data_IF_146892757903
#
_entry.id   IF_146892757903
#
_cell.length_a   1.000
_cell.length_b   1.000
_cell.length_c   1.000
_cell.angle_alpha   90.00
_cell.angle_beta   90.00
_cell.angle_gamma   90.00
#
_symmetry.space_group_name_H-M   'P 1'
#
loop_
_entity.id
_entity.type
_entity.pdbx_description
1 polymer ?
#
# COMPACT_ATOMS: atom_id res chain seq x y z
N UNK A 1 8.81 11.64 -22.26
CA UNK A 1 9.26 12.42 -20.68
C UNK A 1 9.18 11.22 -19.31
N UNK A 2 9.84 11.41 -18.70
CA UNK A 2 9.93 10.23 -17.53
C UNK A 2 9.25 11.25 -16.51
N UNK A 3 8.29 10.76 -16.23
CA UNK A 3 7.51 11.47 -14.70
C UNK A 3 8.22 11.53 -13.56
N UNK A 4 8.11 12.31 -12.79
CA UNK A 4 8.45 13.31 -11.48
C UNK A 4 8.43 11.31 -10.72
N UNK A 5 7.43 10.79 -10.80
CA UNK A 5 7.13 9.61 -10.37
C UNK A 5 8.41 8.05 -10.40
N UNK A 6 8.24 8.43 -11.91
CA UNK A 6 9.49 7.53 -12.83
C UNK A 6 10.71 7.31 -12.12
N UNK A 7 11.26 8.61 -11.74
CA UNK A 7 12.57 9.19 -11.47
C UNK A 7 12.63 8.46 -9.75
N UNK A 8 11.92 8.82 -8.86
CA UNK A 8 11.60 8.77 -7.58
C UNK A 8 11.73 6.82 -7.14
N UNK A 9 10.97 6.36 -8.08
CA UNK A 9 10.94 4.78 -8.03
C UNK A 9 12.56 4.21 -8.73
N UNK A 10 12.88 5.10 -9.73
CA UNK A 10 14.29 4.36 -10.14
C UNK A 10 14.90 4.74 -9.08
N UNK A 11 15.66 5.55 -8.01
CA UNK A 11 16.24 6.04 -7.08
C UNK A 11 16.07 5.27 -6.19
N UNK A 12 14.91 4.96 -5.76
CA UNK A 12 14.75 3.90 -4.82
C UNK A 12 15.05 2.82 -5.17
N UNK A 13 14.82 1.90 -6.04
CA UNK A 13 15.66 0.74 -6.49
C UNK A 13 16.99 0.27 -6.47
N UNK A 14 17.58 1.74 -7.15
CA UNK A 14 19.12 1.90 -7.04
C UNK A 14 19.80 1.94 -5.76
N UNK A 15 18.45 2.48 -4.87
CA UNK A 15 18.98 2.40 -3.28
C UNK A 15 18.48 0.91 -2.56
N UNK A 16 18.28 -0.36 -3.35
CA UNK A 16 17.80 -1.34 -2.70
C UNK A 16 16.38 -1.96 -2.46
N UNK A 17 15.50 -1.06 -2.97
CA UNK A 17 13.92 -1.33 -2.83
C UNK A 17 13.88 -2.63 -4.19
N UNK A 18 13.26 -3.43 -3.18
CA UNK A 18 12.51 -4.69 -3.39
C UNK A 18 11.26 -5.13 -4.03
N UNK A 19 11.16 -5.00 -5.63
CA UNK A 19 9.82 -4.99 -6.05
C UNK A 19 9.92 -6.64 -6.79
N UNK A 20 8.89 -7.41 -6.59
CA UNK A 20 8.45 -8.36 -7.19
C UNK A 20 7.87 -8.30 -8.82
N UNK A 21 8.13 -9.63 -9.08
CA UNK A 21 7.54 -8.92 -10.69
C UNK A 21 5.57 -8.76 -10.51
N UNK A 22 5.54 -7.75 -11.94
CA UNK A 22 4.40 -7.51 -11.82
C UNK A 22 3.83 -6.82 -10.90
N UNK A 23 4.32 -6.22 -10.29
CA UNK A 23 4.05 -4.81 -9.37
C UNK A 23 3.81 -3.76 -10.19
N UNK A 24 2.13 -3.42 -9.69
CA UNK A 24 2.01 -1.84 -10.11
C UNK A 24 1.85 -1.07 -9.13
N UNK A 25 1.99 0.67 -9.77
CA UNK A 25 2.23 1.84 -9.03
C UNK A 25 0.69 2.53 -9.64
N UNK A 26 -0.21 2.96 -9.18
CA UNK A 26 -1.55 3.34 -9.06
C UNK A 26 -1.26 5.17 -9.22
N UNK A 27 0.21 5.49 -8.84
CA UNK A 27 0.48 6.74 -9.07
C UNK A 27 2.15 6.78 -8.11
N UNK A 28 2.39 8.52 -7.45
CA UNK A 28 3.84 8.45 -6.67
C UNK A 28 3.26 7.95 -5.48
N UNK A 29 4.25 7.14 -5.17
CA UNK A 29 5.06 5.94 -3.36
C UNK A 29 5.79 7.01 -3.14
N UNK A 30 5.48 7.20 -1.80
CA UNK A 30 6.75 7.49 -0.60
C UNK A 30 7.31 6.02 -0.25
N UNK A 31 8.91 5.78 -0.64
CA UNK A 31 9.39 4.24 -0.48
C UNK A 31 10.52 5.28 1.07
N UNK A 32 10.26 6.34 1.91
CA UNK A 32 11.13 6.61 2.68
C UNK A 32 12.42 6.66 2.06
N UNK A 33 13.52 7.06 3.25
CA UNK A 33 14.87 7.51 3.53
C UNK A 33 15.62 5.89 3.05
N UNK A 34 14.93 4.63 3.36
CA UNK A 34 15.69 3.99 3.64
C UNK A 34 14.82 2.60 2.73
N UNK A 35 14.91 2.89 1.31
CA UNK A 35 13.83 1.87 0.64
C UNK A 35 14.38 0.40 0.19
N UNK A 36 15.93 0.42 1.14
CA UNK A 36 16.42 -1.05 0.97
C UNK A 36 15.93 -1.95 2.20
N UNK A 37 15.34 -1.50 2.94
CA UNK A 37 14.55 -1.72 4.28
C UNK A 37 12.88 -2.37 3.52
N UNK A 38 12.30 -2.03 2.61
CA UNK A 38 11.28 -2.32 1.46
C UNK A 38 11.13 -3.60 0.78
N UNK A 39 10.15 -4.29 0.85
CA UNK A 39 10.13 -5.42 0.26
C UNK A 39 8.61 -5.94 -0.23
N UNK A 40 8.30 -5.68 -1.75
CA UNK A 40 6.75 -5.99 -2.37
C UNK A 40 6.73 -7.26 -3.48
N UNK A 41 5.84 -8.46 -2.56
CA UNK A 41 6.02 -9.24 -3.45
C UNK A 41 4.96 -9.30 -4.81
N UNK A 42 4.94 -10.22 -5.69
CA UNK A 42 4.73 -10.41 -6.86
C UNK A 42 3.35 -10.00 -6.77
N UNK A 43 2.39 -9.32 -8.16
CA UNK A 43 1.39 -9.10 -8.50
C UNK A 43 0.62 -8.23 -7.40
N UNK A 44 1.52 -7.34 -6.51
CA UNK A 44 0.41 -6.01 -5.41
C UNK A 44 0.61 -5.06 -6.51
N UNK A 45 -0.61 -4.47 -6.38
CA UNK A 45 -0.78 -2.71 -6.28
C UNK A 45 -0.95 -2.65 -5.29
N UNK A 46 -0.08 -1.11 -5.44
CA UNK A 46 -0.22 -0.14 -4.73
C UNK A 46 -0.59 1.43 -5.43
N UNK A 47 -1.21 1.89 -4.81
CA UNK A 47 -2.26 3.02 -5.26
C UNK A 47 -1.55 3.96 -4.81
N UNK A 48 -2.02 5.38 -5.38
CA UNK A 48 -1.21 6.54 -5.47
C UNK A 48 -1.06 6.95 -3.87
N UNK A 49 0.26 7.69 -3.44
CA UNK A 49 0.56 8.34 -2.29
C UNK A 49 0.29 8.11 -0.89
N UNK A 50 0.80 6.13 -1.50
CA UNK A 50 1.07 5.32 -0.21
C UNK A 50 2.74 5.86 0.18
N UNK A 51 2.72 5.51 1.50
CA UNK A 51 3.98 5.72 2.53
C UNK A 51 4.38 4.83 3.48
N UNK A 52 5.29 4.33 3.01
CA UNK A 52 6.42 3.62 3.43
C UNK A 52 7.38 4.15 4.26
N UNK A 53 7.21 4.15 5.98
CA UNK A 53 8.57 4.33 6.85
C UNK A 53 8.77 3.33 7.64
N UNK A 54 10.39 3.15 7.42
CA UNK A 54 11.19 2.44 7.84
C UNK A 54 11.45 2.88 9.08
N UNK A 55 11.94 3.81 9.66
CA UNK A 55 12.51 4.47 10.84
C UNK A 55 11.24 5.32 11.94
N UNK A 56 11.65 5.42 12.87
CA UNK A 56 10.90 5.98 13.98
C UNK A 56 11.54 7.13 14.49
N UNK A 57 10.92 8.35 13.85
CA UNK A 57 12.02 9.58 14.42
C UNK A 57 11.56 10.26 15.54
N UNK A 58 10.21 9.42 16.13
CA UNK A 58 9.94 9.76 17.80
C UNK A 58 11.08 9.73 18.53
N UNK A 59 11.79 8.87 18.43
CA UNK A 59 13.03 8.81 19.11
C UNK A 59 14.24 10.00 19.12
N UNK A 60 13.98 10.99 18.24
CA UNK A 60 14.52 12.51 18.85
C UNK A 60 13.55 13.31 20.21
N UNK A 61 13.15 12.52 20.76
CA UNK A 61 12.45 13.38 22.21
C UNK A 61 13.32 12.45 23.14
N UNK A 62 13.60 11.13 22.66
CA UNK A 62 14.58 10.33 23.62
C UNK A 62 15.82 10.93 23.90
N UNK A 63 16.90 11.04 22.54
CA UNK A 63 17.43 11.47 22.33
C UNK A 63 18.41 13.11 23.32
N UNK A 64 16.81 13.58 23.22
CA UNK A 64 17.18 15.15 24.10
C UNK A 64 16.80 14.96 25.56
N UNK A 65 16.17 13.75 25.96
CA UNK A 65 16.58 13.50 27.46
C UNK A 65 17.93 13.36 28.54
N UNK A 66 18.10 13.90 29.22
CA UNK A 66 19.23 13.74 30.44
C UNK A 66 19.57 11.74 30.30
N UNK A 67 20.99 11.54 30.31
CA UNK A 67 21.19 10.02 30.32
C UNK A 67 21.26 9.01 29.38
N UNK A 68 20.16 9.76 28.01
CA UNK A 68 19.84 8.85 26.92
C UNK A 68 21.23 9.13 25.83
N UNK A 69 21.28 8.02 25.11
CA UNK A 69 22.12 8.06 23.90
C UNK A 69 21.94 9.02 22.78
N UNK A 70 22.53 9.98 22.40
CA UNK A 70 22.22 10.77 21.37
C UNK A 70 22.02 9.98 19.95
N UNK A 71 22.61 9.23 20.08
CA UNK A 71 22.30 8.56 18.31
C UNK A 71 21.60 7.18 18.74
N UNK A 72 20.30 7.49 19.65
CA UNK A 72 19.14 6.20 19.29
C UNK A 72 18.32 6.31 18.47
N UNK A 73 18.30 5.45 17.69
CA UNK A 73 17.02 5.25 16.33
C UNK A 73 16.63 4.08 16.24
N UNK A 74 15.23 3.86 15.92
CA UNK A 74 14.71 2.98 15.43
C UNK A 74 14.53 2.71 13.99
N UNK A 75 15.17 1.35 13.14
CA UNK A 75 14.55 0.87 11.99
C UNK A 75 14.07 -0.17 12.24
N UNK A 76 13.29 -0.25 11.15
CA UNK A 76 12.56 -1.82 11.09
C UNK A 76 12.46 -2.26 9.43
N UNK A 77 12.79 -2.82 8.93
CA UNK A 77 12.12 -3.60 7.48
C UNK A 77 10.61 -3.69 7.61
N UNK A 78 9.91 -3.41 6.18
CA UNK A 78 8.49 -3.84 5.80
C UNK A 78 8.31 -4.84 4.61
N UNK A 79 7.77 -5.62 4.81
CA UNK A 79 7.29 -6.49 3.73
C UNK A 79 6.05 -6.46 3.79
N UNK A 80 5.30 -6.44 2.60
CA UNK A 80 4.31 -6.50 1.45
C UNK A 80 4.17 -7.70 0.98
N UNK A 81 3.76 -8.91 1.10
CA UNK A 81 3.01 -9.89 0.38
C UNK A 81 3.11 -10.05 -0.99
N UNK A 82 2.56 -11.32 -1.90
CA UNK A 82 2.03 -11.08 -3.11
C UNK A 82 0.55 -10.98 -3.36
N UNK A 83 0.14 -10.46 -4.49
CA UNK A 83 -1.60 -10.64 -4.75
C UNK A 83 -2.08 -9.75 -3.79
N UNK A 84 -1.38 -8.46 -3.44
CA UNK A 84 -1.93 -7.57 -2.22
C UNK A 84 -2.39 -6.09 -3.61
N UNK A 85 -2.97 -5.64 -2.59
CA UNK A 85 -4.06 -4.10 -2.85
C UNK A 85 -3.46 -3.32 -2.12
N UNK A 86 -2.94 -2.32 -2.00
CA UNK A 86 -2.67 -1.11 -0.75
C UNK A 86 -3.50 0.53 -1.28
N UNK A 87 -4.24 0.17 -0.75
CA UNK A 87 -5.37 1.66 -0.75
C UNK A 87 -4.68 2.37 -0.82
N UNK A 88 -5.00 4.34 -1.46
CA UNK A 88 -4.83 5.52 -1.82
C UNK A 88 -4.03 5.85 -0.35
N UNK A 89 -3.28 6.40 0.18
CA UNK A 89 -3.33 7.64 0.94
C UNK A 89 -2.77 6.55 2.85
N UNK A 90 -2.33 5.38 2.10
CA UNK A 90 -2.30 4.35 3.20
C UNK A 90 -1.14 4.76 3.48
N UNK A 91 -0.43 4.43 4.90
CA UNK A 91 0.70 4.48 5.63
C UNK A 91 1.11 3.21 6.44
N UNK A 92 2.23 2.35 5.88
CA UNK A 92 2.83 1.18 6.50
C UNK A 92 3.94 1.67 7.20
N UNK A 93 3.64 1.56 8.59
CA UNK A 93 4.64 1.86 10.02
C UNK A 93 6.24 0.91 9.72
N UNK A 94 7.11 1.44 10.74
CA UNK A 94 8.41 0.27 10.87
C UNK A 94 8.18 -1.27 11.04
N UNK A 95 8.00 -2.18 10.70
CA UNK A 95 8.23 -3.61 10.91
C UNK A 95 6.97 -4.02 10.46
N UNK A 96 5.89 -3.67 10.05
CA UNK A 96 5.17 -4.17 9.93
C UNK A 96 5.20 -5.36 8.61
N UNK A 97 4.81 -6.71 8.69
CA UNK A 97 4.51 -7.40 7.47
C UNK A 97 2.87 -7.77 6.87
N UNK A 98 2.72 -7.23 5.68
CA UNK A 98 1.08 -7.59 5.21
C UNK A 98 1.61 -9.30 4.38
N UNK A 99 0.78 -10.27 5.02
CA UNK A 99 0.55 -11.06 4.41
C UNK A 99 -0.07 -11.44 3.08
N UNK A 100 0.09 -12.08 2.19
CA UNK A 100 -0.29 -12.51 0.71
C UNK A 100 -1.74 -12.47 0.89
N UNK A 101 -2.56 -12.32 -0.52
CA UNK A 101 -3.89 -11.82 -0.81
C UNK A 101 -4.68 -11.51 0.06
N UNK A 102 -4.14 -9.58 0.66
CA UNK A 102 -4.54 -8.97 1.37
C UNK A 102 -4.60 -7.21 0.82
N UNK A 103 -6.12 -7.30 1.49
CA UNK A 103 -6.50 -5.62 0.53
C UNK A 103 -6.46 -4.94 2.05
N UNK A 104 -5.53 -3.64 2.20
CA UNK A 104 -5.61 -2.48 2.84
C UNK A 104 -6.33 -1.81 2.07
N UNK A 105 -7.68 -0.90 3.17
CA UNK A 105 -8.71 -0.23 2.59
C UNK A 105 -7.51 1.27 2.24
N UNK A 106 -7.98 2.08 1.78
CA UNK A 106 -7.59 3.48 1.64
C UNK A 106 -7.50 4.57 2.71
N UNK A 107 -6.67 5.51 3.20
CA UNK A 107 -6.07 6.46 4.48
C UNK A 107 -5.80 5.29 5.34
N UNK A 108 -5.59 4.26 5.41
CA UNK A 108 -5.71 3.08 6.61
C UNK A 108 -3.98 3.72 6.98
N UNK A 109 -3.47 3.26 8.37
CA UNK A 109 -2.31 3.40 8.99
C UNK A 109 -1.87 2.14 10.07
N UNK A 110 -1.43 1.21 8.94
CA UNK A 110 -0.86 -0.03 9.12
C UNK A 110 -0.06 0.08 10.22
N UNK A 111 0.53 -0.46 11.26
CA UNK A 111 0.89 -0.45 12.67
C UNK A 111 1.27 -1.46 12.76
N UNK A 112 0.97 -2.95 12.41
CA UNK A 112 0.62 -4.25 13.11
C UNK A 112 1.04 -5.02 12.10
N UNK A 113 1.41 -6.35 12.37
CA UNK A 113 1.35 -7.54 11.25
C UNK A 113 0.10 -7.49 10.60
N UNK A 114 -0.60 -7.28 9.46
CA UNK A 114 -1.73 -8.06 8.94
C UNK A 114 -1.52 -9.49 8.43
N UNK A 115 -2.47 -10.42 8.80
CA UNK A 115 -2.20 -12.08 7.87
C UNK A 115 -3.18 -12.28 6.70
N UNK A 116 -2.48 -13.07 6.00
CA UNK A 116 -2.72 -13.27 4.72
C UNK A 116 -4.23 -13.42 4.23
N UNK A 117 -4.72 -13.33 3.17
CA UNK A 117 -6.35 -13.67 2.88
C UNK A 117 -7.45 -12.75 3.82
N UNK A 118 -7.06 -11.48 3.99
CA UNK A 118 -7.28 -10.54 5.04
C UNK A 118 -7.95 -9.32 3.85
N UNK A 119 -8.92 -8.47 4.52
CA UNK A 119 -9.10 -7.33 4.12
C UNK A 119 -9.13 -6.38 5.50
N UNK A 120 -8.59 -5.18 5.44
CA UNK A 120 -8.05 -4.37 6.85
C UNK A 120 -8.07 -3.13 6.55
N UNK A 121 -8.68 -2.20 7.24
CA UNK A 121 -8.49 -0.83 7.06
C UNK A 121 -9.19 -0.03 8.21
N UNK A 122 -8.50 1.19 8.08
CA UNK A 122 -8.91 2.70 9.16
C UNK A 122 -7.49 2.78 9.92
N UNK A 123 -7.57 3.40 10.98
CA UNK A 123 -6.94 4.39 11.71
C UNK A 123 -7.00 3.92 13.04
N UNK A 124 -6.63 3.38 13.78
CA UNK A 124 -5.18 2.11 13.18
C UNK A 124 -5.97 0.89 12.61
N UNK A 125 -5.03 0.66 11.52
CA UNK A 125 -5.40 -0.36 10.36
C UNK A 125 -6.08 -1.45 11.40
N UNK A 126 -7.32 -2.28 11.35
CA UNK A 126 -7.29 -3.52 11.97
C UNK A 126 -8.41 -4.68 10.86
N UNK A 127 -7.99 -6.05 10.54
CA UNK A 127 -8.79 -6.52 10.00
C UNK A 127 -10.09 -6.52 10.23
N UNK A 128 -11.11 -6.51 8.91
CA UNK A 128 -12.46 -6.31 9.18
C UNK A 128 -13.17 -7.58 9.16
N UNK A 129 -12.39 -7.94 7.74
CA UNK A 129 -13.16 -9.63 7.34
C UNK A 129 -12.10 -10.32 6.55
N UNK A 130 -11.95 -11.63 6.25
CA UNK A 130 -11.47 -12.64 5.75
C UNK A 130 -11.50 -11.90 4.08
N UNK A 131 -10.71 -12.31 2.87
CA UNK A 131 -10.53 -12.41 1.46
C UNK A 131 -12.14 -12.63 0.99
N UNK A 132 -12.76 -14.05 1.48
CA UNK A 132 -13.71 -15.05 1.35
C UNK A 132 -14.89 -14.12 1.32
N UNK A 133 -15.18 -13.56 2.50
CA UNK A 133 -15.84 -12.65 3.42
C UNK A 133 -16.11 -11.58 2.20
N UNK A 134 -15.45 -11.03 2.24
CA UNK A 134 -15.43 -9.83 0.99
C UNK A 134 -15.86 -10.31 0.02
N UNK A 135 -15.71 -11.28 -0.76
CA UNK A 135 -15.94 -12.06 -2.11
C UNK A 135 -17.35 -12.08 -2.34
N UNK A 136 -17.49 -13.02 -0.86
CA UNK A 136 -19.05 -13.22 -0.85
C UNK A 136 -20.48 -12.15 -0.59
N UNK A 137 -19.70 -11.03 0.20
CA UNK A 137 -20.74 -9.97 0.47
C UNK A 137 -20.52 -9.25 -0.90
N UNK A 138 -19.82 -8.87 -1.95
CA UNK A 138 -19.66 -8.30 -2.91
C UNK A 138 -20.12 -9.07 -4.52
N UNK A 139 -20.34 -10.16 -4.68
CA UNK A 139 -20.52 -10.42 -5.47
C UNK A 139 -21.82 -10.37 -6.61
N UNK A 140 -22.58 -9.81 -6.10
CA UNK A 140 -23.36 -9.33 -6.44
C UNK A 140 -22.64 -7.73 -7.46
N UNK A 141 -21.64 -6.83 -6.89
CA UNK A 141 -21.58 -5.59 -7.37
C UNK A 141 -20.47 -5.89 -8.42
N UNK A 142 -20.20 -7.47 -8.53
CA UNK A 142 -19.14 -7.58 -9.25
C UNK A 142 -19.21 -6.99 -11.02
N UNK A 143 -18.66 -6.50 -12.24
CA UNK A 143 -18.79 -6.15 -13.48
C UNK A 143 -17.62 -6.35 -13.92
N UNK A 144 -17.61 -7.45 -15.11
CA UNK A 144 -16.76 -7.86 -15.72
C UNK A 144 -16.32 -7.43 -16.93
N UNK A 145 -15.43 -5.71 -16.72
CA UNK A 145 -15.40 -4.68 -17.51
C UNK A 145 -13.74 -4.69 -17.87
N UNK A 146 -12.66 -5.11 -16.91
CA UNK A 146 -11.39 -4.69 -17.14
C UNK A 146 -10.46 -4.42 -18.44
N UNK A 147 -11.13 -5.73 -19.21
CA UNK A 147 -10.68 -5.28 -20.82
C UNK A 147 -11.62 -5.08 -21.66
N UNK A 148 -12.64 -4.27 -20.76
CA UNK A 148 -13.49 -2.93 -22.01
C UNK A 148 -12.82 -1.82 -22.36
N UNK A 149 -13.34 -1.52 -23.80
CA UNK A 149 -12.55 -0.16 -24.02
C UNK A 149 -12.94 0.88 -23.51
N UNK A 150 -12.58 1.95 -23.25
CA UNK A 150 -13.07 3.29 -22.12
C UNK A 150 -13.90 3.80 -22.56
N UNK A 151 -14.28 4.14 -23.68
CA UNK A 151 -15.50 4.55 -24.44
C UNK A 151 -16.43 3.94 -24.50
N UNK A 152 -16.69 2.46 -24.91
CA UNK A 152 -17.50 1.22 -23.75
C UNK A 152 -17.86 1.47 -22.87
N UNK A 153 -16.73 0.96 -21.95
CA UNK A 153 -16.87 0.80 -20.63
C UNK A 153 -18.16 2.55 -19.75
N UNK A 154 -17.33 3.99 -20.74
CA UNK A 154 -18.39 4.75 -20.19
C UNK A 154 -19.62 5.14 -20.37
N UNK A 155 -19.96 4.55 -21.81
CA UNK A 155 -21.37 4.07 -22.21
C UNK A 155 -22.22 3.80 -21.54
N UNK A 156 -21.59 1.98 -21.57
CA UNK A 156 -22.14 1.46 -20.17
C UNK A 156 -22.35 1.17 -18.70
N UNK A 157 -21.21 2.60 -17.82
CA UNK A 157 -21.37 2.91 -16.69
C UNK A 157 -22.64 3.78 -16.93
N UNK A 158 -22.44 4.77 -17.38
CA UNK A 158 -23.49 5.09 -17.53
C UNK A 158 -25.21 5.29 -17.76
N UNK A 159 -25.26 4.54 -18.91
CA UNK A 159 -26.65 3.57 -18.73
C UNK A 159 -26.69 2.65 -17.68
N UNK A 160 -26.22 2.04 -16.91
CA UNK A 160 -26.25 0.78 -15.74
C UNK A 160 -26.39 1.64 -14.48
N UNK A 161 -25.98 2.67 -14.08
CA UNK A 161 -25.92 3.56 -13.05
C UNK A 161 -26.94 5.09 -13.46
N UNK A 162 -27.83 4.70 -14.39
CA UNK A 162 -29.01 6.04 -14.88
C UNK A 162 -27.74 7.34 -14.94
N UNK A 163 -26.63 7.48 -15.35
CA UNK A 163 -26.21 8.48 -15.10
C UNK A 163 -26.28 9.66 -16.66
N UNK A 164 -27.06 10.69 -16.51
CA UNK A 164 -26.99 11.36 -17.69
C UNK A 164 -28.39 11.27 -18.30
N UNK A 165 -29.93 10.52 -18.08
CA UNK A 165 -30.94 11.11 -18.67
C UNK A 165 -31.36 11.93 -18.27
#
# INVERSE_FOLDING_TARGET
MITTNGVQLRQAMESGLRLGPNVKLGGAVNWGSEPYLIEVGDETTISFDVAFVTHDAATRVIRNLPGHNKETVIYKPIKVGKNCFIGCRSTILPGVTIGDNTIIGAGSVVNRDIPSNSVAAGVPCKVICTLDEYIAKHEDDFLYMVSMPPKEKQEFLKKHFNIGQ
#
